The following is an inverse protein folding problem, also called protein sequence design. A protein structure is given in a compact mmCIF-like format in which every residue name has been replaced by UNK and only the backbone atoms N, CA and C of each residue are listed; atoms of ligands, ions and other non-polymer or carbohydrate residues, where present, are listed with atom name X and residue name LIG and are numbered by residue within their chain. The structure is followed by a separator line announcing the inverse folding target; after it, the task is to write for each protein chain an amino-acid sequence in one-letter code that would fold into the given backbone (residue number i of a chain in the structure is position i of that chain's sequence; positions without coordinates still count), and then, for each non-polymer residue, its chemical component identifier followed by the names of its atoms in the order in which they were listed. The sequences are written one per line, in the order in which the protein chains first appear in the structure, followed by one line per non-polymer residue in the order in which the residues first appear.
data_IF_176641426560
#
_entry.id   IF_176641426560
#
_cell.length_a   1.000
_cell.length_b   1.000
_cell.length_c   1.000
_cell.angle_alpha   90.00
_cell.angle_beta   90.00
_cell.angle_gamma   90.00
#
_symmetry.space_group_name_H-M   'P 1'
#
loop_
_entity.id
_entity.type
_entity.pdbx_description
1 polymer ?
#
# COMPACT_ATOMS: atom_id res chain seq x y z
N UNK A 1 -32.46 -14.42 -42.79
CA UNK A 1 -31.73 -16.35 -41.97
C UNK A 1 -30.46 -14.71 -41.63
N UNK A 2 -30.68 -14.80 -39.97
CA UNK A 2 -29.50 -13.89 -39.95
C UNK A 2 -27.96 -14.45 -39.66
N UNK A 3 -27.27 -13.66 -40.09
CA UNK A 3 -25.43 -13.93 -39.75
C UNK A 3 -25.50 -13.84 -38.31
N UNK A 4 -25.25 -14.61 -37.65
CA UNK A 4 -24.05 -14.45 -36.46
C UNK A 4 -22.84 -14.82 -36.90
N UNK A 5 -21.83 -13.98 -37.07
CA UNK A 5 -20.26 -14.44 -37.23
C UNK A 5 -20.14 -15.03 -36.12
N UNK A 6 -19.51 -16.41 -36.15
CA UNK A 6 -18.15 -17.00 -35.69
C UNK A 6 -17.17 -15.61 -34.52
N UNK A 7 -17.19 -14.57 -34.67
CA UNK A 7 -16.90 -13.08 -33.99
C UNK A 7 -17.27 -12.70 -32.55
N UNK A 8 -18.54 -13.59 -32.16
CA UNK A 8 -19.30 -13.64 -31.17
C UNK A 8 -18.50 -14.44 -30.04
N UNK A 9 -17.16 -14.70 -30.15
CA UNK A 9 -16.12 -15.01 -29.27
C UNK A 9 -15.71 -13.86 -28.52
N UNK A 10 -16.26 -12.83 -28.06
CA UNK A 10 -15.91 -12.09 -27.11
C UNK A 10 -15.38 -12.66 -26.20
N UNK A 11 -13.56 -12.15 -26.51
CA UNK A 11 -12.70 -12.15 -25.30
C UNK A 11 -13.34 -11.77 -24.10
N UNK A 12 -13.74 -12.80 -23.54
CA UNK A 12 -13.89 -13.19 -22.05
C UNK A 12 -12.21 -13.74 -21.86
N UNK A 13 -11.05 -13.27 -22.68
CA UNK A 13 -9.66 -13.63 -21.93
C UNK A 13 -9.81 -12.86 -20.59
N UNK A 14 -10.17 -13.64 -19.71
CA UNK A 14 -10.24 -14.08 -18.03
C UNK A 14 -8.56 -14.02 -18.46
N UNK A 15 -7.92 -12.89 -17.67
CA UNK A 15 -6.71 -12.35 -17.88
C UNK A 15 -6.07 -13.79 -16.79
N UNK A 16 -5.46 -14.97 -17.55
CA UNK A 16 -5.36 -15.93 -16.05
C UNK A 16 -4.41 -15.20 -14.69
N UNK A 17 -5.31 -15.02 -13.98
CA UNK A 17 -4.22 -13.95 -12.84
C UNK A 17 -3.01 -14.96 -12.32
N UNK A 18 -2.06 -14.43 -12.70
CA UNK A 18 -0.44 -15.57 -12.13
C UNK A 18 -0.54 -15.58 -10.41
N UNK A 19 -0.50 -17.08 -10.29
CA UNK A 19 -0.39 -16.58 -8.95
C UNK A 19 0.94 -16.65 -8.14
N UNK A 20 1.32 -15.81 -7.26
CA UNK A 20 2.41 -15.67 -6.26
C UNK A 20 2.24 -16.29 -5.06
N UNK A 21 3.39 -17.02 -4.58
CA UNK A 21 3.75 -17.50 -3.61
C UNK A 21 4.78 -16.98 -3.01
N UNK A 22 4.74 -16.30 -1.49
CA UNK A 22 5.41 -15.29 -0.87
C UNK A 22 5.97 -16.52 -0.04
N UNK A 23 7.13 -16.27 1.23
CA UNK A 23 7.97 -16.57 1.73
C UNK A 23 8.00 -15.87 2.92
N UNK A 24 7.51 -15.67 3.70
CA UNK A 24 7.41 -15.09 5.32
C UNK A 24 8.82 -16.16 6.13
N UNK A 25 9.51 -15.22 6.33
CA UNK A 25 10.29 -15.16 7.86
C UNK A 25 9.45 -14.65 8.95
N UNK A 26 8.70 -15.12 9.59
CA UNK A 26 7.68 -14.93 10.92
C UNK A 26 8.76 -14.82 12.42
N UNK A 27 8.07 -13.37 12.46
CA UNK A 27 9.42 -12.80 14.02
C UNK A 27 8.02 -12.09 14.94
N UNK A 28 8.62 -12.47 16.12
CA UNK A 28 7.68 -11.50 16.94
C UNK A 28 8.66 -10.42 17.55
N UNK A 29 8.24 -9.48 17.01
CA UNK A 29 9.42 -7.80 16.99
C UNK A 29 9.46 -7.48 18.50
N UNK A 30 10.62 -7.28 19.07
CA UNK A 30 10.98 -6.97 20.32
C UNK A 30 11.58 -5.63 20.67
N UNK A 31 11.64 -4.83 19.90
CA UNK A 31 11.48 -3.06 19.75
C UNK A 31 10.67 -2.12 18.95
N UNK A 32 10.28 -1.21 20.18
CA UNK A 32 9.60 -0.10 19.36
C UNK A 32 8.50 0.12 18.79
N UNK A 33 7.52 -0.99 18.38
CA UNK A 33 6.30 -1.03 17.59
C UNK A 33 4.97 -1.40 18.30
N UNK A 34 3.97 -1.26 18.40
CA UNK A 34 2.69 -1.95 19.17
C UNK A 34 2.74 -3.11 18.44
N UNK A 35 3.42 -3.98 17.18
CA UNK A 35 2.93 -5.07 16.60
C UNK A 35 3.30 -6.60 17.31
N UNK A 36 2.87 -7.42 17.16
CA UNK A 36 3.32 -8.47 17.99
C UNK A 36 3.70 -9.42 17.37
N UNK A 37 3.59 -9.34 15.92
CA UNK A 37 3.85 -10.74 14.90
C UNK A 37 3.43 -10.16 13.55
N UNK A 38 4.81 -10.46 12.78
CA UNK A 38 4.76 -9.67 11.48
C UNK A 38 5.27 -11.16 10.69
N UNK A 39 5.41 -11.03 9.39
CA UNK A 39 5.75 -11.24 7.90
C UNK A 39 6.89 -10.41 7.15
N UNK A 40 8.33 -11.03 7.49
CA UNK A 40 9.00 -10.40 6.74
C UNK A 40 9.38 -11.37 5.31
N UNK A 41 8.85 -10.80 4.24
CA UNK A 41 9.33 -11.55 2.94
C UNK A 41 10.31 -11.61 2.43
N UNK A 42 10.98 -12.85 2.66
CA UNK A 42 12.01 -13.07 2.39
C UNK A 42 12.49 -13.42 0.75
N UNK A 43 11.67 -14.37 0.09
CA UNK A 43 11.81 -14.39 -1.44
C UNK A 43 12.01 -13.34 -2.37
N UNK A 44 12.49 -13.65 -3.43
CA UNK A 44 12.45 -12.27 -4.53
C UNK A 44 10.61 -12.07 -5.13
N UNK A 45 10.24 -11.46 -4.81
CA UNK A 45 8.74 -10.72 -5.10
C UNK A 45 8.94 -10.07 -6.34
N UNK A 46 8.35 -10.12 -7.43
CA UNK A 46 7.97 -9.32 -8.47
C UNK A 46 6.72 -9.52 -8.91
N UNK A 47 6.20 -8.25 -8.70
CA UNK A 47 4.61 -7.88 -9.24
C UNK A 47 4.39 -6.70 -10.22
N UNK A 48 4.49 -7.00 -11.43
CA UNK A 48 4.49 -6.11 -12.45
C UNK A 48 3.35 -5.15 -13.14
N UNK A 49 3.26 -3.80 -13.53
CA UNK A 49 1.93 -3.33 -13.90
C UNK A 49 1.50 -4.38 -15.17
N UNK A 50 2.08 -5.36 -16.07
CA UNK A 50 1.78 -5.73 -17.24
C UNK A 50 0.94 -7.05 -16.50
N UNK A 51 1.46 -7.88 -15.34
CA UNK A 51 0.78 -9.09 -14.50
C UNK A 51 -0.19 -8.61 -13.42
N UNK A 52 -0.91 -8.63 -13.93
CA UNK A 52 -2.19 -8.68 -12.57
C UNK A 52 -2.11 -10.24 -11.62
N UNK A 53 -1.31 -10.27 -10.88
CA UNK A 53 -0.83 -11.24 -10.12
C UNK A 53 -1.24 -11.25 -8.50
N UNK A 54 -1.70 -12.35 -8.16
CA UNK A 54 -2.60 -12.41 -6.59
C UNK A 54 -1.59 -13.13 -5.75
N UNK A 55 -1.10 -12.75 -4.95
CA UNK A 55 -0.66 -13.80 -3.72
C UNK A 55 -1.93 -14.28 -3.25
N UNK A 56 -1.83 -15.79 -3.55
CA UNK A 56 -2.68 -16.96 -3.05
C UNK A 56 -1.73 -18.25 -1.58
N UNK A 57 -0.90 -18.38 -1.92
CA UNK A 57 0.42 -18.80 -1.00
C UNK A 57 1.01 -18.12 -0.51
N UNK A 58 1.10 -18.19 1.03
CA UNK A 58 2.43 -17.97 1.95
C UNK A 58 2.80 -19.19 2.61
N UNK A 59 3.91 -19.00 2.33
CA UNK A 59 4.70 -20.15 3.23
C UNK A 59 5.70 -19.69 4.40
N UNK A 60 5.92 -20.47 5.10
CA UNK A 60 7.33 -20.15 6.28
C UNK A 60 6.75 -20.83 7.10
N UNK A 61 7.57 -21.22 8.48
CA UNK A 61 7.38 -21.66 9.70
C UNK A 61 6.65 -20.53 10.93
N UNK A 62 6.00 -20.48 11.53
CA UNK A 62 4.95 -19.88 12.17
C UNK A 62 5.72 -20.46 13.66
N UNK A 63 6.12 -19.54 14.90
CA UNK A 63 6.34 -19.57 16.19
C UNK A 63 5.30 -20.52 16.52
N UNK A 64 5.62 -21.21 17.75
CA UNK A 64 4.53 -21.76 18.62
C UNK A 64 3.27 -21.29 19.24
N UNK A 65 2.36 -21.65 18.79
CA UNK A 65 0.81 -21.36 19.09
C UNK A 65 0.34 -19.82 18.01
N UNK A 66 1.34 -19.38 17.25
CA UNK A 66 1.11 -18.66 16.10
C UNK A 66 0.50 -18.81 15.00
N UNK A 67 -0.83 -18.41 14.21
CA UNK A 67 -0.73 -18.55 12.75
C UNK A 67 -0.92 -17.38 11.94
N UNK A 68 -1.59 -17.41 10.55
CA UNK A 68 -1.96 -16.43 9.57
C UNK A 68 -2.35 -15.11 10.18
N UNK A 69 -3.16 -15.83 11.42
CA UNK A 69 -4.59 -15.03 11.58
C UNK A 69 -3.71 -14.15 12.98
N UNK A 70 -2.84 -14.37 13.08
CA UNK A 70 -2.07 -13.72 14.39
C UNK A 70 -1.24 -12.56 14.03
N UNK A 71 -1.08 -12.54 11.98
CA UNK A 71 0.03 -11.27 11.71
C UNK A 71 -0.63 -10.09 11.47
N UNK A 72 0.02 -9.10 12.22
CA UNK A 72 -0.27 -7.91 11.84
C UNK A 72 0.10 -6.52 11.18
N UNK A 73 1.76 -7.15 10.88
CA UNK A 73 2.56 -6.72 10.32
C UNK A 73 3.01 -7.17 8.80
N UNK A 74 2.79 -6.58 7.55
CA UNK A 74 3.42 -7.38 6.78
C UNK A 74 4.66 -6.42 6.17
N UNK A 75 5.58 -6.96 6.35
CA UNK A 75 7.17 -6.15 5.80
C UNK A 75 7.75 -6.78 4.27
N UNK A 76 7.74 -6.14 3.02
CA UNK A 76 8.11 -5.90 1.92
C UNK A 76 9.22 -4.93 1.69
N UNK A 77 10.63 -5.41 1.71
CA UNK A 77 11.65 -4.59 1.24
C UNK A 77 12.77 -5.39 0.36
N UNK A 78 13.06 -4.26 -0.26
CA UNK A 78 13.72 -4.34 -1.56
C UNK A 78 13.29 -5.78 -2.64
N UNK A 79 11.90 -5.37 -3.22
CA UNK A 79 11.32 -6.27 -4.23
C UNK A 79 10.86 -5.46 -4.87
N UNK A 80 10.60 -5.98 -6.40
CA UNK A 80 10.15 -5.56 -7.59
C UNK A 80 8.34 -5.56 -7.23
N UNK A 81 8.01 -4.66 -6.93
CA UNK A 81 6.36 -4.60 -6.82
C UNK A 81 5.85 -2.87 -7.05
N UNK A 82 5.51 -2.77 -8.28
CA UNK A 82 5.06 -1.95 -9.39
C UNK A 82 3.84 -1.70 -9.44
N UNK A 83 2.83 -2.49 -8.67
CA UNK A 83 1.77 -2.47 -8.20
C UNK A 83 1.50 -3.34 -6.35
N UNK A 84 0.41 -2.39 -5.87
CA UNK A 84 -0.03 -3.10 -4.90
C UNK A 84 -0.18 -4.67 -4.73
N UNK A 85 0.21 -5.64 -3.85
CA UNK A 85 0.40 -6.79 -4.37
C UNK A 85 -1.46 -6.79 -3.24
N UNK A 86 -1.89 -8.04 -4.34
CA UNK A 86 -3.18 -8.44 -4.19
C UNK A 86 -3.23 -9.61 -3.87
N UNK A 87 -4.46 -9.86 -2.43
CA UNK A 87 -4.78 -11.31 -2.15
C UNK A 87 -4.42 -11.57 -0.79
N UNK A 88 -3.23 -10.59 -0.43
CA UNK A 88 -2.57 -11.19 1.24
C UNK A 88 -3.84 -10.96 2.61
N UNK A 89 -5.34 -10.19 1.83
CA UNK A 89 -6.00 -9.87 2.84
C UNK A 89 -6.80 -11.20 3.19
N UNK A 90 -6.27 -11.70 1.95
CA UNK A 90 -7.36 -13.35 2.51
C UNK A 90 -6.47 -13.94 3.33
N UNK A 91 -5.54 -13.96 3.82
CA UNK A 91 -4.52 -14.62 4.15
C UNK A 91 -4.21 -14.03 5.59
N UNK A 92 -3.58 -12.57 5.80
CA UNK A 92 -3.44 -12.20 6.95
C UNK A 92 -4.67 -10.96 6.96
N UNK A 93 -6.03 -11.78 7.90
CA UNK A 93 -6.92 -11.00 7.75
C UNK A 93 -6.91 -9.87 9.05
N UNK A 94 -5.97 -9.67 10.11
CA UNK A 94 -5.69 -8.99 10.67
C UNK A 94 -4.53 -8.24 10.95
N UNK A 95 -4.24 -7.52 9.77
CA UNK A 95 -2.92 -6.57 9.19
C UNK A 95 -3.73 -5.32 9.97
N UNK A 96 -2.47 -4.46 10.63
CA UNK A 96 -2.97 -3.25 11.37
C UNK A 96 -1.47 -2.06 10.62
N UNK A 97 -0.41 -2.57 9.68
CA UNK A 97 0.32 -2.04 9.58
C UNK A 97 1.01 -3.14 8.11
N UNK A 98 1.33 -2.36 6.73
CA UNK A 98 2.13 -2.58 5.79
C UNK A 98 3.31 -1.65 5.20
N UNK A 99 4.29 -2.31 5.25
CA UNK A 99 5.56 -1.80 5.06
C UNK A 99 5.91 -2.05 3.71
N UNK A 100 6.12 -1.49 2.23
CA UNK A 100 6.33 -1.61 1.46
C UNK A 100 7.85 -0.74 1.31
N UNK A 101 8.73 -1.30 1.89
CA UNK A 101 10.32 -0.05 1.24
C UNK A 101 11.10 -0.49 -0.07
N UNK A 102 11.01 0.60 -0.86
CA UNK A 102 12.18 0.16 -2.20
C UNK A 102 11.82 -0.70 -2.95
N UNK A 103 10.53 -0.33 -2.87
CA UNK A 103 9.66 -1.47 -3.90
C UNK A 103 9.53 -1.53 -4.78
N UNK A 104 9.77 -0.10 -5.67
CA UNK A 104 9.42 0.43 -6.95
C UNK A 104 8.13 0.48 -7.17
N UNK A 105 7.06 0.43 -6.25
CA UNK A 105 5.59 1.01 -6.40
C UNK A 105 5.15 2.27 -7.10
N UNK A 106 4.32 2.05 -8.16
CA UNK A 106 3.98 3.18 -9.19
C UNK A 106 2.64 3.86 -8.86
N UNK A 107 2.09 2.82 -8.07
CA UNK A 107 0.82 3.09 -8.62
C UNK A 107 0.37 2.95 -7.10
N UNK A 108 -0.81 3.44 -6.05
CA UNK A 108 -1.80 3.18 -5.32
C UNK A 108 -3.33 3.56 -5.24
N UNK A 109 -4.29 2.40 -4.78
CA UNK A 109 -5.44 3.43 -5.36
C UNK A 109 -6.29 3.07 -4.03
N UNK A 110 -7.85 3.46 -4.49
CA UNK A 110 -8.82 3.35 -2.89
C UNK A 110 -8.76 1.85 -2.95
N UNK A 111 -9.20 1.21 -4.17
CA UNK A 111 -9.35 -0.48 -4.11
C UNK A 111 -8.27 -1.68 -3.75
N UNK A 112 -7.23 -0.67 -3.90
CA UNK A 112 -5.82 -1.71 -3.02
C UNK A 112 -5.82 -1.35 -1.50
N UNK A 113 -6.09 -0.88 -0.61
CA UNK A 113 -6.43 -0.35 0.55
C UNK A 113 -7.76 -0.59 1.19
N UNK A 114 -9.09 -0.40 0.03
CA UNK A 114 -10.35 -0.79 0.59
C UNK A 114 -10.26 -2.50 1.64
N UNK A 115 -9.17 -3.59 1.07
CA UNK A 115 -9.36 -4.37 1.41
C UNK A 115 -8.91 -4.45 3.33
N UNK A 116 -8.42 -3.74 3.40
CA UNK A 116 -7.66 -3.68 5.21
C UNK A 116 -7.91 -2.78 5.85
N UNK A 117 -9.43 -2.63 6.41
CA UNK A 117 -9.69 -1.39 7.00
C UNK A 117 -9.87 -1.68 8.46
N UNK A 118 -8.72 -2.34 9.09
CA UNK A 118 -7.54 -2.38 10.32
C UNK A 118 -6.51 -1.69 10.16
N UNK A 119 -6.36 -0.92 9.06
CA UNK A 119 -4.81 -0.55 8.74
C UNK A 119 -4.96 0.87 10.17
N UNK A 120 -3.75 1.23 10.94
CA UNK A 120 -3.18 1.94 11.69
C UNK A 120 -2.06 2.70 10.76
N UNK A 121 -0.96 2.21 10.27
CA UNK A 121 -0.04 2.41 9.92
C UNK A 121 0.22 1.79 8.60
N UNK A 122 0.85 3.37 7.68
CA UNK A 122 0.87 2.77 6.12
C UNK A 122 1.97 3.25 5.76
N UNK A 123 3.31 2.51 5.34
CA UNK A 123 4.79 3.02 5.21
C UNK A 123 4.68 2.44 4.09
N UNK A 124 4.91 3.48 2.89
CA UNK A 124 5.59 3.39 1.45
C UNK A 124 6.57 4.18 1.46
N UNK A 125 7.43 4.50 2.07
CA UNK A 125 8.80 4.96 1.89
C UNK A 125 9.75 4.45 1.21
N UNK A 126 10.46 5.27 0.14
CA UNK A 126 10.87 5.04 -1.10
C UNK A 126 10.81 4.18 -2.24
N UNK A 127 9.50 4.62 -2.89
CA UNK A 127 8.84 4.45 -3.92
C UNK A 127 9.04 4.84 -4.63
N UNK A 128 8.08 4.83 -5.85
CA UNK A 128 7.70 5.74 -7.33
C UNK A 128 6.54 6.26 -7.71
N UNK A 129 5.88 6.65 -6.61
CA UNK A 129 4.52 6.71 -6.30
C UNK A 129 4.55 8.22 -7.19
N UNK A 130 3.56 8.74 -8.07
CA UNK A 130 3.61 10.02 -8.52
C UNK A 130 1.89 10.55 -7.79
N UNK A 131 1.05 10.05 -7.99
CA UNK A 131 -0.32 10.59 -7.63
C UNK A 131 -0.80 10.16 -6.61
N UNK A 132 -1.16 10.88 -6.13
CA UNK A 132 -2.40 9.83 -4.77
C UNK A 132 -3.54 11.00 -4.86
N UNK A 133 -4.95 10.36 -5.16
CA UNK A 133 -6.52 10.19 -5.47
C UNK A 133 -6.67 10.38 -4.11
N UNK A 134 -8.12 11.76 -4.52
CA UNK A 134 -9.03 12.23 -3.16
C UNK A 134 -9.37 10.84 -2.67
N UNK A 135 -9.62 9.94 -2.77
CA UNK A 135 -10.56 8.84 -2.08
C UNK A 135 -9.45 7.61 -1.49
N UNK A 136 -8.18 7.38 -1.73
CA UNK A 136 -7.55 6.57 -1.75
C UNK A 136 -7.75 6.34 -0.18
N UNK A 137 -7.79 6.80 0.69
CA UNK A 137 -7.80 6.18 2.12
C UNK A 137 -9.52 5.91 2.67
N UNK A 138 -10.62 6.21 1.64
CA UNK A 138 -11.89 6.28 2.20
C UNK A 138 -12.28 5.38 3.04
N UNK A 139 -11.52 4.03 3.46
CA UNK A 139 -11.76 2.84 3.95
C UNK A 139 -11.33 2.47 5.00
N UNK A 140 -10.03 3.42 5.21
CA UNK A 140 -9.06 3.73 5.99
C UNK A 140 -8.97 4.64 7.55
N UNK A 141 -9.88 4.89 7.85
CA UNK A 141 -10.03 5.98 8.82
C UNK A 141 -9.31 5.24 10.18
N UNK A 142 -8.70 4.34 10.54
CA UNK A 142 -7.55 3.94 11.27
C UNK A 142 -6.82 4.54 11.31
N UNK A 143 -6.08 4.84 10.54
CA UNK A 143 -5.07 5.32 10.06
C UNK A 143 -4.55 6.37 10.41
N UNK A 144 -3.36 6.58 11.58
CA UNK A 144 -2.65 7.21 11.96
C UNK A 144 -1.25 7.79 11.53
N UNK A 145 -0.75 6.64 11.37
CA UNK A 145 0.95 7.01 10.28
C UNK A 145 0.63 6.42 8.87
N UNK A 146 1.13 8.22 7.92
CA UNK A 146 1.31 7.11 6.86
C UNK A 146 2.46 8.00 6.54
N UNK A 147 3.80 7.17 5.74
CA UNK A 147 4.66 7.59 5.22
C UNK A 147 4.59 7.57 3.73
N UNK A 148 4.95 8.54 2.79
CA UNK A 148 5.16 8.69 1.63
C UNK A 148 6.54 9.68 0.98
N UNK A 149 7.27 9.20 2.12
CA UNK A 149 9.19 10.14 1.70
C UNK A 149 9.41 9.56 0.81
N UNK A 150 10.24 10.31 -0.02
CA UNK A 150 11.23 9.58 -1.12
C UNK A 150 10.62 9.03 -1.98
N UNK A 151 8.94 9.42 -2.08
CA UNK A 151 8.44 9.15 -3.68
C UNK A 151 8.49 10.20 -4.52
N UNK A 152 8.08 10.23 -5.82
CA UNK A 152 7.45 10.66 -7.13
C UNK A 152 6.44 12.04 -6.76
N UNK A 153 5.86 12.10 -5.76
CA UNK A 153 4.85 12.82 -5.75
C UNK A 153 4.66 14.15 -6.44
N UNK A 154 3.87 14.18 -7.45
CA UNK A 154 3.30 15.30 -8.20
C UNK A 154 1.82 15.89 -8.21
N UNK A 155 1.09 15.08 -8.10
CA UNK A 155 -0.15 15.16 -7.42
C UNK A 155 -0.78 14.62 -6.33
N UNK A 156 -1.11 15.36 -5.54
CA UNK A 156 -2.16 15.01 -4.46
C UNK A 156 -3.64 15.65 -4.81
N UNK A 157 -4.75 14.98 -4.20
CA UNK A 157 -5.68 15.38 -4.29
C UNK A 157 -6.30 16.33 -2.87
N UNK A 158 -7.12 17.02 -3.34
CA UNK A 158 -7.72 18.32 -1.98
C UNK A 158 -7.67 17.69 -0.89
N UNK A 159 -8.24 16.50 -0.63
CA UNK A 159 -9.28 15.59 0.37
C UNK A 159 -8.46 14.65 0.84
N UNK A 160 -7.80 14.30 0.21
CA UNK A 160 -6.45 12.98 0.77
C UNK A 160 -6.38 12.38 2.34
N UNK A 161 -6.29 13.60 2.91
CA UNK A 161 -6.01 13.52 4.25
C UNK A 161 -6.93 14.40 5.34
N UNK A 162 -8.07 14.84 4.44
CA UNK A 162 -8.79 15.80 5.34
C UNK A 162 -9.39 15.00 6.59
N UNK A 163 -10.10 13.94 6.49
CA UNK A 163 -10.88 13.09 7.57
C UNK A 163 -10.11 12.34 8.40
N UNK A 164 -8.59 12.52 8.32
CA UNK A 164 -7.41 11.81 8.64
C UNK A 164 -7.44 11.89 10.30
N UNK A 165 -6.94 11.12 11.27
CA UNK A 165 -6.39 12.04 12.65
C UNK A 165 -5.28 10.97 12.66
N UNK A 166 -3.67 11.81 11.76
CA UNK A 166 -2.71 11.00 11.33
C UNK A 166 -2.20 12.34 12.80
N UNK A 167 -1.30 10.74 13.54
CA UNK A 167 0.27 11.27 14.57
C UNK A 167 1.59 11.54 13.72
N UNK A 168 1.40 10.98 12.72
CA UNK A 168 2.73 11.14 11.75
C UNK A 168 1.89 11.44 9.98
N UNK A 169 2.74 12.37 9.19
CA UNK A 169 2.41 12.60 7.65
C UNK A 169 3.80 12.71 7.53
N UNK A 170 4.45 11.56 6.35
CA UNK A 170 5.61 11.88 6.24
C UNK A 170 5.44 12.34 4.49
N UNK A 171 5.61 12.89 3.82
CA UNK A 171 5.74 13.64 2.69
C UNK A 171 7.34 13.90 1.88
N UNK A 172 8.14 14.66 2.89
CA UNK A 172 9.29 15.06 1.98
C UNK A 172 9.93 14.21 0.85
N UNK A 173 10.96 14.86 0.39
CA UNK A 173 11.86 14.49 -1.15
C UNK A 173 10.99 13.79 -2.04
N UNK A 174 9.71 14.23 -2.29
CA UNK A 174 8.53 14.46 -3.32
C UNK A 174 8.90 15.42 -4.21
N UNK A 175 8.16 15.16 -5.68
CA UNK A 175 8.03 16.17 -6.28
C UNK A 175 7.56 17.51 -5.79
N UNK A 176 6.49 17.43 -5.56
CA UNK A 176 5.76 18.64 -5.26
C UNK A 176 5.59 18.87 -3.59
N UNK A 177 6.81 18.25 -3.37
CA UNK A 177 6.31 18.21 -1.64
C UNK A 177 7.67 18.30 -0.75
N UNK A 178 8.57 18.52 0.35
CA UNK A 178 10.07 18.41 0.94
C UNK A 178 9.60 18.62 2.51
N UNK A 179 8.26 18.07 3.00
CA UNK A 179 8.14 18.46 4.48
C UNK A 179 7.48 17.22 5.08
N UNK A 180 7.73 16.86 6.19
CA UNK A 180 6.91 15.86 7.12
C UNK A 180 6.46 16.45 8.07
N UNK A 181 4.83 15.56 8.48
CA UNK A 181 4.27 16.41 9.83
C UNK A 181 4.68 14.79 10.72
N UNK A 182 4.92 15.60 12.34
CA UNK A 182 4.96 14.24 13.05
C UNK A 182 4.32 14.42 14.52
N UNK A 183 3.26 15.11 14.89
CA UNK A 183 1.99 15.28 15.50
C UNK A 183 1.19 16.55 15.82
N UNK A 184 0.04 15.69 15.36
CA UNK A 184 -1.64 16.94 15.32
C UNK A 184 -2.06 17.43 14.42
N UNK A 185 -3.16 17.37 14.04
CA UNK A 185 -3.70 17.84 12.93
C UNK A 185 -3.62 19.14 12.90
N UNK A 186 -3.50 20.38 13.67
CA UNK A 186 -3.18 21.42 13.42
C UNK A 186 -1.89 21.35 12.18
N UNK A 187 -0.44 20.39 12.76
CA UNK A 187 0.18 20.46 11.69
C UNK A 187 -0.04 19.80 10.61
N UNK A 188 -0.62 18.98 10.49
CA UNK A 188 -0.94 18.29 9.17
C UNK A 188 -1.73 19.09 8.81
N UNK A 189 -2.97 19.79 9.18
CA UNK A 189 -3.78 21.11 7.97
C UNK A 189 -2.76 21.82 7.92
N UNK A 190 -1.90 22.99 8.44
CA UNK A 190 -0.81 23.60 8.12
C UNK A 190 0.19 22.98 6.68
N UNK A 191 0.41 21.23 6.92
CA UNK A 191 1.27 20.78 5.77
C UNK A 191 0.53 20.43 4.33
N UNK A 192 -0.98 20.60 5.06
CA UNK A 192 -2.12 19.78 3.50
C UNK A 192 -2.23 21.68 2.93
N UNK A 193 -2.45 22.37 3.81
CA UNK A 193 -2.40 23.94 2.90
C UNK A 193 -1.04 24.49 1.96
N UNK A 194 0.32 23.84 2.72
CA UNK A 194 1.67 23.73 1.45
C UNK A 194 1.77 22.89 0.67
N UNK A 195 0.70 22.05 0.96
CA UNK A 195 1.24 20.80 -0.46
C UNK A 195 -0.09 21.46 -1.22
N UNK A 196 -0.94 21.95 -0.97
CA UNK A 196 -1.61 22.57 -1.90
C UNK A 196 -0.77 24.02 -2.71
N UNK A 197 0.13 24.35 -2.37
CA UNK A 197 0.32 25.60 -2.40
C UNK A 197 1.77 25.10 -4.04
N UNK A 198 2.53 24.22 -3.51
CA UNK A 198 3.20 23.49 -3.84
C UNK A 198 2.87 22.84 -5.25
N UNK A 199 2.12 22.11 -5.54
CA UNK A 199 1.33 21.15 -6.42
C UNK A 199 0.61 21.79 -7.37
N UNK A 200 0.18 23.18 -6.95
CA UNK A 200 -0.12 24.11 -8.49
C UNK A 200 0.50 24.96 -8.97
N UNK A 201 1.95 25.10 -8.46
CA UNK A 201 3.04 25.43 -9.22
C UNK A 201 3.42 24.54 -10.20
N UNK A 202 2.92 24.68 -11.61
CA UNK A 202 3.52 23.95 -12.62
C UNK A 202 2.69 23.82 -14.04
N UNK A 203 2.25 25.12 -14.43
CA UNK A 203 1.49 25.36 -15.94
C UNK A 203 2.15 26.07 -16.75
#
# INVERSE_FOLDING_TARGET
MVKISLLLFVLLLTKMTESIEIYCNYKNEDTHTSYSYYCDVQNQLNVMSTNSANINFVRGDHDFGQSNDNVTCLHVSYKNVQIFPKGIQKIFKNLKRIDIYYGRLKEINQDDLKAFPQLIELDLYNNDIQVLEDKIFAYNLRLTYINFSYNKLVQIGENVFKMMNLTFLGLFSNGCISKTASNSTKAVLDIIALIKINCVSEM
#
